data_IF_645913396781
#
_entry.id   IF_645913396781
#
_cell.length_a   1.000
_cell.length_b   1.000
_cell.length_c   1.000
_cell.angle_alpha   90.00
_cell.angle_beta   90.00
_cell.angle_gamma   90.00
#
_symmetry.space_group_name_H-M   'P 1'
#
loop_
_entity.id
_entity.type
_entity.pdbx_description
1 polymer ?
#
# COMPACT_ATOMS: atom_id res chain seq x y z
N UNK A 1 18.75 -11.97 -31.26
CA UNK A 1 18.46 -12.29 -29.93
C UNK A 1 19.28 -12.04 -28.94
N UNK A 2 18.37 -11.50 -27.70
CA UNK A 2 18.34 -9.98 -26.86
C UNK A 2 18.76 -8.87 -27.20
N UNK A 3 17.58 -8.30 -26.96
CA UNK A 3 17.74 -6.71 -26.44
C UNK A 3 17.78 -7.14 -25.10
N UNK A 4 18.75 -6.26 -24.44
CA UNK A 4 19.33 -6.06 -22.75
C UNK A 4 18.63 -5.33 -22.80
N UNK A 5 17.27 -4.93 -22.63
CA UNK A 5 16.33 -3.67 -21.45
C UNK A 5 17.81 -3.42 -20.74
N UNK A 6 18.40 -2.20 -20.83
CA UNK A 6 19.04 -1.97 -19.62
C UNK A 6 18.15 -1.84 -18.05
N UNK A 7 18.93 -1.89 -16.87
CA UNK A 7 18.59 -1.83 -15.66
C UNK A 7 17.50 -0.63 -16.00
N UNK A 8 16.52 -0.48 -16.47
CA UNK A 8 15.89 1.29 -16.53
C UNK A 8 15.05 1.11 -15.59
N UNK A 9 15.58 2.17 -14.94
CA UNK A 9 14.95 3.11 -14.10
C UNK A 9 14.19 2.45 -12.91
N UNK A 10 14.37 2.29 -11.26
CA UNK A 10 13.33 2.70 -10.68
C UNK A 10 12.43 3.69 -10.72
N UNK A 11 11.36 3.79 -10.98
CA UNK A 11 10.21 4.55 -11.30
C UNK A 11 9.99 5.64 -10.28
N UNK A 12 10.93 6.40 -9.75
CA UNK A 12 10.92 7.46 -8.59
C UNK A 12 9.73 8.12 -8.73
N UNK A 13 8.90 7.73 -8.08
CA UNK A 13 7.23 8.71 -8.13
C UNK A 13 7.63 10.15 -8.69
N UNK A 14 7.34 10.50 -9.87
CA UNK A 14 7.46 12.27 -9.93
C UNK A 14 6.79 12.76 -8.69
N UNK A 15 7.84 13.96 -8.71
CA UNK A 15 7.12 15.09 -7.35
C UNK A 15 5.85 15.28 -7.26
N UNK A 16 5.34 15.77 -8.31
CA UNK A 16 3.77 15.53 -8.81
C UNK A 16 3.11 14.50 -8.29
N UNK A 17 3.41 12.86 -8.75
CA UNK A 17 3.08 11.58 -8.31
C UNK A 17 2.90 11.61 -6.56
N UNK A 18 3.97 11.68 -6.25
CA UNK A 18 4.11 11.77 -4.59
C UNK A 18 3.24 13.02 -3.94
N UNK A 19 3.42 14.38 -4.48
CA UNK A 19 2.17 15.11 -4.00
C UNK A 19 0.49 14.67 -3.94
N UNK A 20 0.38 14.57 -5.16
CA UNK A 20 -1.17 14.18 -5.63
C UNK A 20 -1.58 12.79 -4.74
N UNK A 21 -0.68 12.12 -4.44
CA UNK A 21 -0.79 10.96 -3.28
C UNK A 21 -0.14 11.15 -1.94
N UNK A 22 -0.44 11.52 -1.39
CA UNK A 22 -0.43 11.95 -0.30
C UNK A 22 -1.20 12.19 0.79
N UNK A 23 -1.64 11.32 1.80
CA UNK A 23 -2.79 10.37 2.21
C UNK A 23 -2.13 11.08 3.83
N UNK A 24 -1.23 11.66 3.83
CA UNK A 24 -1.09 12.25 5.59
C UNK A 24 -2.10 13.31 6.28
N UNK A 25 -2.60 12.42 7.15
CA UNK A 25 -3.66 12.88 8.13
C UNK A 25 -4.98 12.12 7.37
N UNK A 26 -4.86 11.57 6.61
CA UNK A 26 -6.19 10.76 6.37
C UNK A 26 -6.33 9.46 7.06
N UNK A 27 -7.76 9.10 7.21
CA UNK A 27 -8.08 7.94 7.39
C UNK A 27 -8.87 6.71 6.37
N UNK A 28 -7.94 5.62 6.44
CA UNK A 28 -8.87 4.84 5.40
C UNK A 28 -9.54 3.71 5.73
N UNK A 29 -10.86 2.98 5.55
CA UNK A 29 -11.31 1.59 5.67
C UNK A 29 -11.07 1.15 4.60
N UNK A 30 -10.02 -0.22 5.05
CA UNK A 30 -10.21 -1.50 3.79
C UNK A 30 -11.12 -2.59 4.21
N UNK A 31 -12.22 -3.20 3.66
CA UNK A 31 -12.57 -4.52 3.67
C UNK A 31 -12.12 -5.22 2.51
N UNK A 32 -12.50 -6.19 3.15
CA UNK A 32 -11.66 -7.89 2.79
C UNK A 32 -10.25 -7.22 2.64
N UNK A 33 -9.26 -6.83 3.59
CA UNK A 33 -7.81 -6.39 3.68
C UNK A 33 -7.16 -7.84 4.31
N UNK A 34 -7.74 -8.75 4.44
CA UNK A 34 -6.63 -9.97 5.21
C UNK A 34 -6.27 -10.47 4.28
N UNK A 35 -6.16 -10.46 2.56
CA UNK A 35 -5.44 -10.78 1.49
C UNK A 35 -5.80 -10.27 0.13
N UNK A 36 -5.17 -10.68 -0.89
CA UNK A 36 -5.17 -10.42 -1.96
C UNK A 36 -4.89 -8.66 -2.43
N UNK A 37 -6.04 -7.90 -3.43
CA UNK A 37 -5.92 -6.53 -3.58
C UNK A 37 -6.20 -5.77 -2.05
N UNK A 38 -6.97 -6.72 -1.39
CA UNK A 38 -7.50 -5.62 -0.20
C UNK A 38 -6.24 -5.59 1.07
N UNK A 39 -5.33 -6.53 1.06
CA UNK A 39 -4.23 -6.40 1.57
C UNK A 39 -3.23 -5.22 0.68
N UNK A 40 -2.94 -5.49 -0.06
CA UNK A 40 -2.41 -4.34 -1.18
C UNK A 40 -2.74 -2.89 -1.12
N UNK A 41 -3.90 -2.91 -1.06
CA UNK A 41 -3.90 -1.18 -0.60
C UNK A 41 -4.13 -1.25 0.10
N UNK A 42 -4.51 -1.53 1.59
CA UNK A 42 -4.03 -0.96 2.76
C UNK A 42 -2.10 -0.79 2.70
N UNK A 43 -1.58 -1.75 2.57
CA UNK A 43 0.12 -1.34 2.69
C UNK A 43 0.14 -0.33 1.50
N UNK A 44 -0.69 0.04 0.60
CA UNK A 44 -0.53 1.26 -0.19
C UNK A 44 -0.51 2.45 0.70
N UNK A 45 -1.96 2.67 0.88
CA UNK A 45 -2.61 3.43 1.58
C UNK A 45 -1.49 4.31 2.65
N UNK A 46 -1.18 2.77 3.54
CA UNK A 46 -0.55 3.14 4.84
C UNK A 46 0.91 4.11 4.40
N UNK A 47 1.64 3.41 2.77
CA UNK A 47 2.53 3.53 2.76
C UNK A 47 2.93 5.13 2.25
N UNK A 48 1.93 5.63 2.06
CA UNK A 48 1.37 7.10 1.62
C UNK A 48 0.80 8.34 2.48
N UNK A 49 1.27 7.31 4.06
CA UNK A 49 0.66 8.23 4.70
C UNK A 49 -0.84 8.53 5.60
N UNK A 50 -1.63 7.55 5.20
CA UNK A 50 -3.01 7.24 4.98
C UNK A 50 -2.82 6.06 7.39
N UNK A 51 -3.73 6.82 7.76
CA UNK A 51 -4.18 5.51 8.66
C UNK A 51 -5.20 4.60 8.43
N UNK A 52 -4.74 3.56 8.81
CA UNK A 52 -5.62 2.20 7.98
C UNK A 52 -6.27 1.47 8.90
N UNK A 53 -7.83 1.66 8.83
CA UNK A 53 -8.19 0.35 9.45
C UNK A 53 -8.25 -0.97 8.73
N UNK A 54 -8.20 -2.31 8.98
CA UNK A 54 -8.36 -3.42 8.27
C UNK A 54 -9.49 -3.98 8.63
N UNK A 55 -10.57 -4.56 8.09
CA UNK A 55 -11.90 -4.94 8.43
C UNK A 55 -12.09 -6.38 7.40
N UNK A 56 -12.39 -7.28 8.16
CA UNK A 56 -12.56 -8.59 7.59
C UNK A 56 -12.66 -9.84 8.96
N UNK A 57 -13.25 -11.07 8.07
CA UNK A 57 -13.75 -12.39 9.13
C UNK A 57 -12.43 -12.53 9.30
N UNK A 58 -11.80 -12.79 8.84
CA UNK A 58 -10.23 -13.68 9.66
C UNK A 58 -9.18 -12.84 10.32
N UNK A 59 -9.55 -12.44 11.33
CA UNK A 59 -8.89 -11.74 12.40
C UNK A 59 -6.98 -12.50 12.61
N UNK A 60 -6.87 -13.48 12.37
CA UNK A 60 -5.45 -13.88 12.69
C UNK A 60 -4.42 -13.08 11.03
N UNK A 61 -5.17 -13.18 10.06
CA UNK A 61 -4.81 -12.67 8.78
C UNK A 61 -5.36 -11.26 9.01
N UNK A 62 -5.73 -10.89 9.30
CA UNK A 62 -5.79 -9.14 9.32
C UNK A 62 -4.45 -8.48 10.40
N UNK A 63 -4.27 -9.38 11.00
CA UNK A 63 -2.83 -8.92 12.63
C UNK A 63 -1.47 -9.35 11.48
N UNK A 64 -1.63 -10.26 10.28
CA UNK A 64 -0.74 -10.62 9.83
C UNK A 64 -0.42 -9.10 8.66
N UNK A 65 -1.72 -8.81 8.12
CA UNK A 65 -1.12 -7.74 7.58
C UNK A 65 -1.10 -6.11 7.66
N UNK A 66 -1.44 -6.18 9.27
CA UNK A 66 -1.20 -5.09 9.93
C UNK A 66 0.11 -4.67 10.41
N UNK A 67 0.80 -6.03 10.63
CA UNK A 67 2.35 -6.18 10.06
C UNK A 67 3.08 -4.56 10.99
N UNK A 68 2.65 -4.98 12.79
CA UNK A 68 3.63 -4.12 13.93
C UNK A 68 4.18 -2.80 13.54
N UNK A 69 2.91 -1.96 12.69
CA UNK A 69 3.12 -0.57 12.99
C UNK A 69 2.08 0.42 13.97
N UNK A 70 3.05 0.86 15.10
CA UNK A 70 2.14 2.16 15.44
C UNK A 70 2.03 3.29 15.54
#
# INVERSE_FOLDING_TARGET
MADPRPAAEAHLPSPLAAAVFDLSGTVALVTGASSGLGARFAAVLAANGARVALAGRRRDELEKVAGARR
#
